data_IF_894324502843
#
_entry.id   IF_894324502843
#
_cell.length_a   1.000
_cell.length_b   1.000
_cell.length_c   1.000
_cell.angle_alpha   90.00
_cell.angle_beta   90.00
_cell.angle_gamma   90.00
#
_symmetry.space_group_name_H-M   'P 1'
#
loop_
_entity.id
_entity.type
_entity.pdbx_description
1 polymer ?
#
# COMPACT_ATOMS: atom_id res chain seq x y z
N UNK A 1 -13.47 10.80 9.94
CA UNK A 1 -13.41 10.09 8.58
C UNK A 1 -12.73 8.77 8.56
N UNK A 2 -12.07 7.82 9.33
CA UNK A 2 -12.28 6.56 9.05
C UNK A 2 -12.95 5.94 10.01
N UNK A 3 -13.28 5.67 11.02
CA UNK A 3 -13.75 5.38 12.25
C UNK A 3 -15.03 5.03 12.60
N UNK A 4 -16.04 6.36 11.54
CA UNK A 4 -17.01 6.38 11.62
C UNK A 4 -17.69 5.33 10.98
N UNK A 5 -19.16 4.73 11.23
CA UNK A 5 -19.16 3.52 10.77
C UNK A 5 -20.57 3.85 9.67
N UNK A 6 -21.04 4.66 9.53
CA UNK A 6 -21.79 5.23 8.69
C UNK A 6 -20.96 6.05 7.41
N UNK A 7 -21.23 5.41 6.05
CA UNK A 7 -20.32 5.96 4.94
C UNK A 7 -20.60 7.56 4.97
N UNK A 8 -21.91 8.08 5.04
CA UNK A 8 -22.31 9.27 5.01
C UNK A 8 -21.57 10.00 5.48
N UNK A 9 -20.90 9.90 6.85
CA UNK A 9 -20.15 10.48 7.56
C UNK A 9 -18.96 10.34 7.67
N UNK A 10 -18.45 9.35 7.02
CA UNK A 10 -17.39 9.66 6.63
C UNK A 10 -16.96 10.31 4.87
N UNK A 11 -18.02 10.36 4.48
CA UNK A 11 -17.68 11.23 3.38
C UNK A 11 -17.85 12.31 3.36
N UNK A 12 -18.98 12.82 4.47
CA UNK A 12 -19.29 14.41 4.75
C UNK A 12 -18.14 14.99 5.95
N UNK A 13 -17.58 14.33 6.46
CA UNK A 13 -16.18 14.29 7.12
C UNK A 13 -14.90 14.74 6.55
N UNK A 14 -14.84 14.05 5.35
CA UNK A 14 -13.92 14.14 4.10
C UNK A 14 -14.21 15.52 3.20
N UNK A 15 -15.68 15.52 3.14
CA UNK A 15 -15.58 17.03 2.47
C UNK A 15 -15.26 18.01 2.93
N UNK A 16 -15.64 18.11 4.56
CA UNK A 16 -15.53 19.28 5.58
C UNK A 16 -13.99 19.27 5.48
N UNK A 17 -12.90 18.24 5.82
CA UNK A 17 -11.90 18.15 6.32
C UNK A 17 -11.19 19.11 4.87
N UNK A 18 -11.29 18.64 3.61
CA UNK A 18 -10.69 19.38 2.66
C UNK A 18 -11.30 21.08 2.30
N UNK A 19 -12.63 21.10 2.73
CA UNK A 19 -12.86 22.63 2.57
C UNK A 19 -12.22 23.45 3.86
N UNK A 20 -12.05 23.00 4.94
CA UNK A 20 -11.25 23.56 5.97
C UNK A 20 -10.15 23.69 5.66
N UNK A 21 -8.58 22.99 4.94
CA UNK A 21 -7.32 23.21 4.74
C UNK A 21 -7.70 24.12 3.70
N UNK A 22 -8.69 24.42 2.33
CA UNK A 22 -8.87 25.01 1.50
C UNK A 22 -8.98 26.68 2.22
N UNK A 23 -9.40 26.81 3.74
CA UNK A 23 -9.45 28.26 4.59
C UNK A 23 -8.29 28.69 5.05
N UNK A 24 -7.25 27.45 4.82
CA UNK A 24 -5.86 28.51 5.23
C UNK A 24 -4.96 29.19 4.18
N UNK A 25 -4.24 29.87 4.32
CA UNK A 25 -3.12 29.97 3.42
C UNK A 25 -2.26 29.09 3.13
N UNK A 26 -1.25 29.46 1.78
CA UNK A 26 -0.37 28.20 1.65
C UNK A 26 0.42 27.48 2.50
N UNK A 27 1.18 28.46 3.77
CA UNK A 27 1.59 27.95 4.29
C UNK A 27 1.36 27.25 5.70
N UNK A 28 -0.35 27.35 5.82
CA UNK A 28 -1.12 27.07 6.52
C UNK A 28 -1.87 25.59 6.58
N UNK A 29 -1.80 25.44 5.24
CA UNK A 29 -1.84 24.57 4.65
C UNK A 29 -1.16 23.17 4.44
N UNK A 30 0.36 23.60 4.25
CA UNK A 30 1.37 22.94 4.16
C UNK A 30 1.68 22.29 5.84
N UNK A 31 1.64 23.34 6.79
CA UNK A 31 1.46 22.85 8.58
C UNK A 31 0.68 22.04 8.43
N UNK A 32 -0.73 21.69 8.09
CA UNK A 32 -2.25 20.71 8.24
C UNK A 32 -1.24 19.19 7.31
N UNK A 33 -0.99 19.74 6.34
CA UNK A 33 -0.79 18.23 5.49
C UNK A 33 0.56 17.30 5.74
N UNK A 34 1.69 18.78 5.87
CA UNK A 34 2.88 17.55 6.12
C UNK A 34 2.82 16.72 7.64
N UNK A 35 2.13 16.82 8.53
CA UNK A 35 1.86 15.94 9.75
C UNK A 35 1.65 14.88 9.37
N UNK A 36 0.18 14.99 8.29
CA UNK A 36 -0.43 13.72 8.38
C UNK A 36 0.29 12.85 7.53
N UNK A 37 1.15 13.08 6.34
CA UNK A 37 2.23 12.57 5.29
C UNK A 37 3.16 11.96 6.41
N UNK A 38 3.61 12.53 7.24
CA UNK A 38 5.08 12.00 8.00
C UNK A 38 4.41 10.83 9.37
N UNK A 39 3.52 10.97 9.72
CA UNK A 39 3.43 10.34 10.40
C UNK A 39 2.86 8.63 10.54
N UNK A 40 3.49 7.73 11.12
CA UNK A 40 4.04 6.05 10.41
C UNK A 40 2.12 5.64 10.91
N UNK A 41 1.66 5.78 11.68
CA UNK A 41 0.33 5.45 12.40
C UNK A 41 -0.93 6.08 11.53
N UNK A 42 -0.70 6.71 10.72
CA UNK A 42 -1.57 7.17 10.13
C UNK A 42 -2.60 5.99 9.24
N UNK A 43 -3.49 6.30 8.93
CA UNK A 43 -4.79 5.59 7.84
C UNK A 43 -4.00 5.89 6.57
N UNK A 44 -3.79 4.68 5.65
CA UNK A 44 -3.24 4.81 4.56
C UNK A 44 -3.69 6.02 3.41
N UNK A 45 -4.95 5.05 3.48
CA UNK A 45 -6.35 6.21 2.86
C UNK A 45 -6.08 7.45 2.96
N UNK A 46 -6.03 8.11 4.38
CA UNK A 46 -6.02 9.34 4.43
C UNK A 46 -4.72 10.26 4.00
N UNK A 47 -3.79 9.67 4.36
CA UNK A 47 -2.17 9.78 3.87
C UNK A 47 -2.68 10.49 2.64
N UNK A 48 -3.28 9.27 1.62
CA UNK A 48 -3.46 9.21 0.29
C UNK A 48 -4.57 10.75 -0.02
N UNK A 49 -5.15 10.87 0.50
CA UNK A 49 -5.65 12.19 0.48
C UNK A 49 -5.11 13.18 0.24
N UNK A 50 -4.35 13.20 1.58
CA UNK A 50 -3.24 14.22 1.64
C UNK A 50 -2.14 14.50 0.34
N UNK A 51 -1.52 13.71 -0.20
CA UNK A 51 -1.05 13.49 -1.06
C UNK A 51 -1.88 14.04 -2.22
N UNK A 52 -2.75 13.85 -1.99
CA UNK A 52 -3.53 14.26 -3.44
C UNK A 52 -3.67 15.83 -3.48
N UNK A 53 -4.22 16.31 -2.34
CA UNK A 53 -4.26 17.75 -1.72
C UNK A 53 -2.80 18.57 -1.74
N UNK A 54 -1.80 17.84 -1.80
CA UNK A 54 -0.09 18.57 -2.13
C UNK A 54 -0.08 18.33 -3.34
N UNK A 55 -0.31 17.41 -3.91
CA UNK A 55 -0.31 17.46 -5.68
C UNK A 55 -1.38 18.88 -6.42
N UNK A 56 -2.52 19.25 -5.66
CA UNK A 56 -3.08 19.99 -6.57
C UNK A 56 -2.08 21.56 -6.06
N UNK A 57 -1.79 21.43 -4.98
CA UNK A 57 -0.99 22.68 -4.40
C UNK A 57 0.46 23.29 -5.28
N UNK A 58 0.97 22.04 -5.31
CA UNK A 58 2.87 21.84 -5.61
C UNK A 58 2.92 22.88 -7.04
N UNK A 59 2.08 23.03 -7.53
CA UNK A 59 2.30 24.35 -8.75
C UNK A 59 2.05 25.96 -8.83
N UNK A 60 0.77 25.75 -7.80
CA UNK A 60 0.03 27.03 -7.62
C UNK A 60 0.95 27.88 -6.12
N UNK A 61 1.68 26.75 -5.48
CA UNK A 61 2.68 27.94 -4.25
C UNK A 61 3.60 27.46 -4.27
N UNK A 62 4.60 28.08 -3.93
CA UNK A 62 6.77 27.94 -3.74
C UNK A 62 6.23 27.26 -2.58
N UNK A 63 5.95 27.65 -1.40
CA UNK A 63 5.85 26.54 -0.17
C UNK A 63 5.47 25.19 -0.57
N UNK A 64 5.32 24.78 -1.21
CA UNK A 64 5.28 23.44 -1.60
C UNK A 64 6.43 22.66 -2.73
N UNK A 65 7.29 23.24 -2.82
CA UNK A 65 8.51 23.23 -3.86
C UNK A 65 9.59 23.11 -2.88
N UNK A 66 11.04 22.35 -3.93
CA UNK A 66 12.08 22.91 -3.17
C UNK A 66 12.71 21.76 -1.85
N UNK A 67 13.13 22.24 -0.86
CA UNK A 67 13.43 22.01 0.32
C UNK A 67 11.94 21.18 0.65
N UNK A 68 11.32 21.39 0.82
CA UNK A 68 10.13 21.54 1.54
C UNK A 68 9.03 20.20 1.11
N UNK A 69 9.24 20.17 -0.93
CA UNK A 69 8.84 19.28 -0.95
C UNK A 69 9.50 17.91 -1.04
N UNK A 70 10.87 17.68 -0.82
CA UNK A 70 12.31 17.05 -0.48
C UNK A 70 11.90 16.28 0.17
N UNK A 71 11.51 17.29 1.97
CA UNK A 71 11.23 17.05 3.28
C UNK A 71 10.14 15.87 3.20
N UNK A 72 8.87 16.71 2.25
CA UNK A 72 7.55 15.20 2.26
C UNK A 72 7.26 14.40 1.72
N UNK A 73 8.71 14.46 0.87
CA UNK A 73 9.16 12.87 -0.13
C UNK A 73 9.83 11.78 0.47
N UNK A 74 10.67 12.17 1.45
CA UNK A 74 11.14 11.66 2.42
C UNK A 74 10.66 11.16 3.02
N UNK A 75 9.82 11.70 3.74
CA UNK A 75 8.86 11.30 5.07
C UNK A 75 7.95 11.02 4.38
N UNK A 76 7.24 10.57 3.08
CA UNK A 76 6.24 9.33 2.86
C UNK A 76 6.97 8.25 2.22
N UNK A 77 7.86 8.54 1.96
CA UNK A 77 9.02 7.36 1.42
C UNK A 77 9.44 6.11 2.67
N UNK A 78 9.32 6.84 4.01
CA UNK A 78 9.53 6.16 4.95
C UNK A 78 8.59 5.54 5.91
N UNK A 79 7.70 6.42 5.63
CA UNK A 79 6.12 5.62 5.95
C UNK A 79 5.31 5.04 5.12
N UNK A 80 5.53 4.64 3.45
CA UNK A 80 5.19 3.85 2.92
C UNK A 80 6.04 2.88 2.89
N UNK A 81 7.12 2.52 2.98
CA UNK A 81 8.04 1.73 3.14
C UNK A 81 8.95 1.38 4.47
N UNK A 82 8.66 1.32 5.51
CA UNK A 82 8.86 1.27 7.24
C UNK A 82 10.28 0.05 6.74
N UNK A 83 11.33 -0.05 7.24
CA UNK A 83 12.17 -0.74 7.50
C UNK A 83 12.14 -2.37 8.24
N UNK A 84 11.23 -2.15 8.44
CA UNK A 84 10.57 -3.31 9.64
C UNK A 84 10.12 -4.87 8.03
N UNK A 85 10.54 -5.69 8.29
CA UNK A 85 10.40 -7.07 8.07
C UNK A 85 8.66 -7.36 7.90
N UNK A 86 8.20 -6.75 8.70
CA UNK A 86 6.49 -7.43 9.10
C UNK A 86 5.58 -6.65 8.36
N UNK A 87 6.56 -5.43 7.27
CA UNK A 87 4.86 -4.60 6.98
C UNK A 87 4.73 -5.14 5.63
N UNK A 88 3.47 -5.10 6.12
CA UNK A 88 2.24 -5.93 4.94
C UNK A 88 2.37 -4.47 3.87
N UNK A 89 2.76 -4.85 2.42
CA UNK A 89 2.21 -3.87 1.84
C UNK A 89 0.76 -3.17 1.25
N UNK A 90 -0.29 -4.53 1.60
CA UNK A 90 -1.42 -4.41 1.18
C UNK A 90 -1.61 -3.01 2.32
N UNK A 91 -1.41 -3.21 3.42
CA UNK A 91 -1.90 -2.22 4.30
C UNK A 91 -1.53 -0.44 3.96
N UNK A 92 -0.21 -0.62 3.37
CA UNK A 92 0.65 0.79 2.97
C UNK A 92 -0.06 0.93 1.20
N UNK A 93 -0.71 0.55 0.92
CA UNK A 93 -1.09 0.39 -0.78
C UNK A 93 -1.48 1.71 -1.02
N UNK A 94 -2.81 2.42 -0.46
CA UNK A 94 -3.02 3.22 -0.99
C UNK A 94 -2.11 4.97 -0.90
N UNK A 95 -1.06 4.69 -0.05
CA UNK A 95 0.21 5.72 0.52
C UNK A 95 1.36 5.23 -0.95
N UNK A 96 1.42 3.83 -1.02
CA UNK A 96 2.27 3.63 -2.46
C UNK A 96 1.59 4.10 -3.69
N UNK A 97 0.54 3.94 -3.51
CA UNK A 97 -0.13 4.25 -4.68
C UNK A 97 -0.31 5.83 -5.15
N UNK A 98 -0.43 6.48 -3.92
CA UNK A 98 -0.87 7.89 -3.63
C UNK A 98 0.58 8.75 -4.34
N UNK A 99 1.61 8.30 -3.84
CA UNK A 99 3.40 8.24 -3.98
C UNK A 99 3.49 8.51 -5.71
N UNK A 100 3.38 7.05 -5.91
CA UNK A 100 3.80 7.06 -7.57
C UNK A 100 2.97 7.84 -8.45
N UNK A 101 2.31 7.74 -8.12
CA UNK A 101 1.45 8.55 -9.22
C UNK A 101 1.51 10.11 -8.79
N UNK A 102 1.78 10.48 -7.23
CA UNK A 102 2.12 11.87 -7.23
C UNK A 102 3.60 12.25 -8.14
N UNK A 103 4.51 11.26 -8.18
CA UNK A 103 5.90 11.63 -8.75
C UNK A 103 5.54 11.24 -10.15
N UNK A 104 5.26 10.62 -10.57
CA UNK A 104 4.64 10.43 -11.68
C UNK A 104 4.04 11.74 -12.55
N UNK A 105 3.07 12.06 -11.82
CA UNK A 105 2.44 13.64 -12.55
C UNK A 105 3.31 14.40 -12.47
N UNK A 106 4.30 14.97 -10.86
CA UNK A 106 4.81 15.83 -10.70
C UNK A 106 6.37 16.05 -11.99
N UNK A 107 7.20 14.64 -12.00
CA UNK A 107 7.85 14.44 -13.44
C UNK A 107 7.55 14.59 -14.61
N UNK A 108 6.22 14.14 -15.06
CA UNK A 108 5.79 14.41 -16.37
C UNK A 108 5.67 16.39 -16.13
N UNK A 109 5.13 16.70 -15.67
CA UNK A 109 4.42 18.30 -15.37
C UNK A 109 5.68 18.88 -15.44
N UNK A 110 6.64 19.01 -14.57
CA UNK A 110 8.11 20.01 -14.29
C UNK A 110 9.10 18.97 -15.17
N UNK A 111 9.01 19.48 -16.34
CA UNK A 111 10.32 18.32 -17.14
C UNK A 111 11.72 19.15 -16.56
N UNK A 112 12.51 17.90 -16.89
CA UNK A 112 13.94 18.35 -16.13
C UNK A 112 14.96 19.80 -16.39
N UNK A 113 14.71 20.04 -17.44
CA UNK A 113 15.49 21.26 -18.20
C UNK A 113 14.85 22.50 -17.78
N UNK A 114 13.69 22.75 -16.81
CA UNK A 114 12.82 23.50 -16.26
C UNK A 114 12.87 23.40 -14.69
N UNK A 115 12.84 22.22 -13.73
CA UNK A 115 12.64 21.88 -12.60
C UNK A 115 12.64 22.52 -11.70
N UNK A 116 11.30 23.08 -11.73
CA UNK A 116 11.12 24.38 -10.88
C UNK A 116 10.42 24.06 -9.80
N UNK A 117 9.87 22.90 -9.54
CA UNK A 117 9.95 22.17 -8.30
C UNK A 117 10.78 21.71 -7.17
N UNK A 118 12.43 21.47 -8.07
CA UNK A 118 13.45 20.82 -7.91
C UNK A 118 13.44 19.27 -7.41
N UNK A 119 11.99 18.87 -7.80
CA UNK A 119 12.12 17.13 -8.39
C UNK A 119 13.18 16.22 -8.41
N UNK A 120 13.24 17.06 -9.91
CA UNK A 120 14.58 16.31 -10.36
C UNK A 120 16.26 16.01 -9.83
N UNK A 121 16.53 17.31 -8.69
CA UNK A 121 17.44 17.32 -7.79
C UNK A 121 17.92 16.04 -6.68
N UNK A 122 16.60 15.09 -6.89
CA UNK A 122 16.36 14.32 -5.29
C UNK A 122 15.87 12.79 -6.58
N UNK A 123 16.08 12.96 -7.63
CA UNK A 123 15.82 12.19 -8.07
C UNK A 123 16.15 10.29 -7.78
N UNK A 124 17.83 10.42 -7.56
CA UNK A 124 18.33 9.78 -7.32
C UNK A 124 18.21 9.08 -5.74
N UNK A 125 17.69 10.05 -5.09
CA UNK A 125 16.72 9.74 -3.39
C UNK A 125 15.65 8.88 -3.83
N UNK A 126 14.69 9.26 -5.14
CA UNK A 126 13.86 8.77 -5.35
C UNK A 126 13.88 7.15 -5.45
N UNK A 127 15.13 7.52 -6.53
CA UNK A 127 15.83 5.62 -7.14
C UNK A 127 15.98 4.95 -6.15
N UNK A 128 16.51 5.33 -4.98
CA UNK A 128 17.85 4.52 -4.64
C UNK A 128 16.78 4.23 -3.43
N UNK A 129 15.76 4.93 -2.62
CA UNK A 129 15.47 4.75 -1.40
C UNK A 129 14.25 4.74 -1.44
N UNK A 130 13.26 4.73 -2.29
CA UNK A 130 11.83 3.91 -2.73
C UNK A 130 12.19 3.21 -3.71
N UNK A 131 12.05 3.62 -5.21
CA UNK A 131 12.01 2.31 -6.23
C UNK A 131 12.76 1.12 -6.20
N UNK A 132 14.29 0.85 -5.79
CA UNK A 132 14.71 0.06 -5.54
C UNK A 132 14.04 -0.92 -4.28
N UNK A 133 14.14 -0.32 -3.34
CA UNK A 133 13.28 -1.37 -2.20
C UNK A 133 11.94 -1.38 -2.19
N UNK A 134 10.94 -1.03 -3.29
CA UNK A 134 10.17 -1.28 -3.38
C UNK A 134 9.50 -2.12 -4.15
N UNK A 135 10.75 -2.77 -5.23
CA UNK A 135 10.56 -3.44 -6.29
C UNK A 135 10.77 -5.04 -5.10
N UNK A 136 12.18 -4.74 -4.17
CA UNK A 136 12.36 -6.05 -3.40
C UNK A 136 11.26 -6.59 -3.16
N UNK A 137 10.57 -5.32 -2.14
CA UNK A 137 9.59 -5.60 -1.42
C UNK A 137 8.33 -6.26 -2.39
N UNK A 138 8.17 -6.15 -3.21
CA UNK A 138 7.14 -6.17 -4.69
C UNK A 138 7.59 -8.13 -4.90
N UNK A 139 8.79 -8.57 -5.24
CA UNK A 139 9.41 -9.86 -5.61
C UNK A 139 9.06 -10.91 -4.70
N UNK A 140 9.36 -10.13 -3.38
CA UNK A 140 9.30 -10.93 -1.85
C UNK A 140 7.90 -10.86 -1.41
N UNK A 141 7.06 -10.06 -1.75
CA UNK A 141 5.59 -10.63 -1.18
C UNK A 141 4.88 -11.04 -2.28
N UNK A 142 5.35 -11.71 -3.69
CA UNK A 142 4.72 -12.11 -4.78
C UNK A 142 5.10 -13.40 -4.28
N UNK A 143 6.48 -14.21 -4.16
CA UNK A 143 6.99 -15.37 -3.67
C UNK A 143 6.44 -15.68 -2.36
N UNK A 144 6.23 -14.79 -1.71
CA UNK A 144 5.16 -15.64 -0.50
C UNK A 144 3.98 -15.67 -1.05
N UNK A 145 2.93 -15.00 -1.60
CA UNK A 145 1.79 -15.32 -1.65
C UNK A 145 1.39 -15.81 -2.78
N UNK A 146 2.57 -16.12 -3.89
CA UNK A 146 2.42 -17.42 -5.02
C UNK A 146 2.44 -18.72 -4.45
N UNK A 147 3.55 -19.37 -3.15
CA UNK A 147 4.01 -20.46 -2.44
C UNK A 147 2.56 -20.42 -1.49
N UNK A 148 2.10 -19.50 -0.82
CA UNK A 148 0.48 -19.38 -0.44
C UNK A 148 -0.51 -20.04 -1.28
N UNK A 149 -0.80 -19.67 -2.39
CA UNK A 149 -1.57 -20.26 -3.60
C UNK A 149 -0.92 -21.58 -3.89
N UNK A 150 -0.01 -22.08 -3.96
CA UNK A 150 0.30 -23.62 -4.34
C UNK A 150 -0.02 -24.58 -2.83
N UNK A 151 0.10 -24.12 -1.81
CA UNK A 151 -0.21 -24.80 -0.42
C UNK A 151 -1.72 -25.01 -0.63
N UNK A 152 -2.51 -23.94 -0.35
CA UNK A 152 -4.01 -24.37 -0.66
C UNK A 152 -4.59 -24.67 -2.41
N UNK A 153 -3.78 -24.97 -3.24
CA UNK A 153 -4.18 -25.74 -4.39
C UNK A 153 -4.02 -27.19 -3.86
N UNK A 154 -2.87 -27.62 -3.11
CA UNK A 154 -2.54 -28.84 -2.45
C UNK A 154 -3.46 -29.07 -1.41
N UNK A 155 -4.25 -28.42 -0.97
CA UNK A 155 -4.86 -28.85 0.31
C UNK A 155 -6.02 -29.10 -0.33
N UNK A 156 -7.14 -28.16 -1.40
CA UNK A 156 -8.20 -28.61 -2.76
C UNK A 156 -7.87 -29.98 -2.90
N UNK A 157 -6.85 -30.82 -3.37
CA UNK A 157 -6.43 -31.65 -3.94
C UNK A 157 -6.69 -32.73 -3.15
N UNK A 158 -6.00 -32.56 -1.77
CA UNK A 158 -6.27 -33.74 -1.14
C UNK A 158 -7.54 -33.85 -0.21
N UNK A 159 -8.10 -32.71 -0.29
CA UNK A 159 -9.77 -33.10 0.29
C UNK A 159 -10.57 -33.66 -0.71
N UNK A 160 -10.03 -33.15 -2.41
CA UNK A 160 -10.94 -34.06 -3.30
C UNK A 160 -10.68 -35.44 -3.39
N UNK A 161 -9.01 -35.78 -3.30
CA UNK A 161 -9.19 -37.16 -3.12
C UNK A 161 -9.55 -38.41 -1.72
N UNK A 162 -9.56 -37.57 -0.56
CA UNK A 162 -10.43 -38.29 0.55
C UNK A 162 -12.13 -38.33 0.16
N UNK A 163 -12.50 -37.74 -0.48
CA UNK A 163 -13.43 -37.25 -0.63
C UNK A 163 -13.89 -38.89 -1.75
N UNK A 164 -13.43 -39.07 -2.74
CA UNK A 164 -13.43 -39.91 -3.70
C UNK A 164 -13.07 -41.89 -2.85
N UNK A 165 -12.33 -41.45 -1.69
CA UNK A 165 -12.17 -43.23 -1.22
C UNK A 165 -12.98 -43.17 -0.17
N UNK A 166 -14.76 -42.69 0.14
CA UNK A 166 -14.95 -43.24 1.07
C UNK A 166 -15.95 -44.44 0.20
N UNK A 167 -16.04 -44.35 -1.43
CA UNK A 167 -16.69 -45.56 -1.92
C UNK A 167 -16.40 -46.52 -1.84
N UNK A 168 -15.20 -47.43 -1.03
CA UNK A 168 -14.72 -48.28 -0.81
C UNK A 168 -14.45 -49.18 0.49
N UNK A 169 -15.00 -50.06 1.11
CA UNK A 169 -14.96 -49.76 2.45
C UNK A 169 -13.86 -50.21 3.33
N UNK A 170 -13.69 -50.23 4.55
CA UNK A 170 -13.09 -50.65 5.94
C UNK A 170 -11.86 -50.24 6.48
N UNK A 171 -11.99 -49.75 7.73
CA UNK A 171 -10.72 -49.94 9.06
C UNK A 171 -9.88 -49.31 8.95
N UNK A 172 -9.82 -48.47 9.48
CA UNK A 172 -8.61 -48.26 11.21
C UNK A 172 -7.33 -48.16 10.65
N UNK A 173 -6.67 -46.86 10.91
CA UNK A 173 -5.26 -46.60 11.44
C UNK A 173 -5.51 -45.31 12.22
N UNK A 174 -5.29 -44.80 13.40
CA UNK A 174 -5.35 -43.49 13.86
C UNK A 174 -3.68 -43.29 13.76
N UNK A 175 -3.74 -42.19 12.87
CA UNK A 175 -2.52 -41.17 12.44
C UNK A 175 -2.65 -40.24 12.83
N UNK A 176 -2.12 -39.41 13.97
CA UNK A 176 -2.44 -37.84 14.26
C UNK A 176 -1.62 -37.30 13.30
N UNK A 177 -2.55 -36.28 12.61
CA UNK A 177 -2.10 -34.89 12.24
C UNK A 177 -2.25 -34.02 13.28
N UNK A 178 -1.16 -33.61 13.36
CA UNK A 178 -0.65 -32.02 14.01
C UNK A 178 -0.84 -31.03 12.68
N UNK A 179 -2.17 -30.34 12.66
CA UNK A 179 -2.64 -29.47 12.68
C UNK A 179 -2.39 -28.20 13.34
N UNK A 180 -1.32 -27.71 13.13
CA UNK A 180 -1.05 -26.46 13.40
C UNK A 180 -1.86 -25.66 13.50
N UNK A 181 -2.70 -25.24 14.55
CA UNK A 181 -4.35 -24.70 14.53
C UNK A 181 -3.60 -23.01 15.17
N UNK A 182 -3.30 -22.05 14.41
CA UNK A 182 -2.58 -21.00 15.04
C UNK A 182 -4.10 -20.71 15.84
N UNK A 183 -4.35 -20.11 16.68
CA UNK A 183 -5.24 -20.21 17.97
C UNK A 183 -5.45 -18.59 17.39
N UNK A 184 -6.83 -18.36 16.94
CA UNK A 184 -6.91 -16.56 16.70
C UNK A 184 -8.10 -16.34 17.73
N UNK A 185 -8.15 -16.40 18.86
CA UNK A 185 -9.01 -16.43 19.54
C UNK A 185 -8.17 -14.61 20.51
N UNK A 186 -8.99 -14.06 20.27
CA UNK A 186 -8.48 -12.87 21.13
C UNK A 186 -9.71 -12.32 21.94
N UNK A 187 -9.40 -12.50 23.34
CA UNK A 187 -10.41 -12.06 24.25
C UNK A 187 -9.89 -10.30 24.37
N UNK A 188 -11.37 -9.76 23.64
CA UNK A 188 -11.39 -8.20 24.03
C UNK A 188 -11.47 -7.76 24.91
N UNK A 189 -13.02 -8.12 26.09
CA UNK A 189 -13.13 -8.16 27.10
C UNK A 189 -13.65 -9.61 28.04
N UNK A 190 -12.91 -9.31 29.62
CA UNK A 190 -12.89 -10.78 30.44
C UNK A 190 -14.13 -11.42 30.57
N UNK A 191 -14.99 -11.05 30.38
CA UNK A 191 -16.28 -11.63 30.21
C UNK A 191 -17.28 -12.20 29.51
N UNK A 192 -16.90 -11.76 28.46
CA UNK A 192 -17.84 -12.03 26.56
C UNK A 192 -17.72 -14.07 25.83
N UNK A 193 -17.82 -14.27 25.62
CA UNK A 193 -17.79 -15.86 24.60
C UNK A 193 -16.52 -15.31 23.79
N UNK A 194 -15.37 -16.01 23.22
CA UNK A 194 -14.83 -15.65 22.57
C UNK A 194 -15.11 -15.87 21.60
N UNK A 195 -15.18 -14.55 21.01
CA UNK A 195 -15.87 -14.12 19.69
C UNK A 195 -15.15 -15.27 18.47
N UNK A 196 -15.53 -16.10 18.19
CA UNK A 196 -14.72 -17.15 16.96
C UNK A 196 -15.01 -16.22 15.85
N UNK A 197 -14.49 -15.56 14.72
CA UNK A 197 -13.75 -15.06 13.73
C UNK A 197 -14.19 -16.54 13.02
N UNK A 198 -15.10 -15.81 12.10
CA UNK A 198 -15.89 -16.93 10.91
C UNK A 198 -14.40 -17.40 9.93
N UNK A 199 -13.92 -18.21 10.25
CA UNK A 199 -13.40 -19.45 9.25
C UNK A 199 -13.29 -18.91 8.13
N UNK A 200 -12.54 -18.38 7.41
CA UNK A 200 -12.24 -18.00 6.15
C UNK A 200 -12.49 -18.83 5.21
N UNK A 201 -12.89 -19.57 4.32
CA UNK A 201 -13.46 -20.49 3.28
C UNK A 201 -12.13 -20.43 2.41
N UNK A 202 -11.74 -22.05 2.01
CA UNK A 202 -10.31 -21.92 0.74
C UNK A 202 -10.41 -21.03 -0.17
N UNK A 203 -12.18 -21.10 -0.81
CA UNK A 203 -12.23 -20.32 -1.88
C UNK A 203 -12.24 -18.52 -1.81
N UNK A 204 -12.47 -18.51 -0.17
CA UNK A 204 -12.41 -16.71 0.01
C UNK A 204 -11.07 -16.59 0.36
N UNK A 205 -9.89 -17.51 1.01
CA UNK A 205 -8.81 -17.39 0.82
C UNK A 205 -7.77 -17.19 -0.25
N UNK A 206 -8.53 -17.62 -1.58
CA UNK A 206 -7.90 -17.87 -2.44
C UNK A 206 -8.06 -16.80 -3.54
N UNK A 207 -9.29 -16.17 -3.20
CA UNK A 207 -9.83 -15.11 -3.67
C UNK A 207 -8.98 -13.88 -3.10
N UNK A 208 -8.62 -13.67 -2.00
CA UNK A 208 -8.14 -12.61 -0.95
C UNK A 208 -6.63 -12.54 -1.89
N UNK A 209 -6.06 -13.76 -1.96
CA UNK A 209 -4.20 -13.82 -2.60
C UNK A 209 -4.35 -13.89 -3.69
N UNK A 210 -5.37 -13.77 -4.82
CA UNK A 210 -5.53 -13.16 -6.14
C UNK A 210 -5.54 -11.97 -6.22
N UNK A 211 -6.62 -11.21 -5.40
CA UNK A 211 -6.50 -9.95 -5.44
C UNK A 211 -5.24 -9.24 -4.84
N UNK A 212 -4.60 -9.63 -3.69
CA UNK A 212 -3.20 -9.11 -3.42
C UNK A 212 -2.51 -9.17 -4.77
N UNK A 213 -2.04 -10.04 -5.52
CA UNK A 213 -1.01 -10.53 -6.73
C UNK A 213 -1.50 -9.16 -7.62
N UNK A 214 -2.96 -9.51 -7.68
CA UNK A 214 -3.15 -8.04 -9.32
C UNK A 214 -3.18 -6.72 -8.00
N UNK A 215 -3.20 -6.46 -7.09
CA UNK A 215 -2.53 -4.99 -6.52
C UNK A 215 -0.89 -4.91 -6.75
N UNK A 216 -0.47 -6.24 -6.59
CA UNK A 216 1.25 -5.73 -6.79
C UNK A 216 1.21 -5.88 -8.43
N UNK A 217 0.85 -6.65 -9.77
CA UNK A 217 0.81 -5.99 -10.61
C UNK A 217 -0.07 -4.73 -11.14
N UNK A 218 0.10 -3.98 -10.61
CA UNK A 218 -0.63 -2.43 -10.60
C UNK A 218 0.52 -1.70 -10.24
N UNK A 219 0.61 -1.80 -8.68
CA UNK A 219 1.95 -1.21 -8.10
C UNK A 219 3.28 -1.24 -9.19
N UNK A 220 3.40 -2.67 -9.47
CA UNK A 220 4.52 -2.88 -10.60
C UNK A 220 4.40 -1.62 -11.68
N UNK A 221 3.22 -1.77 -12.29
CA UNK A 221 3.11 -0.98 -13.51
C UNK A 221 3.38 0.68 -13.21
N UNK A 222 2.70 1.06 -12.19
CA UNK A 222 2.91 2.54 -12.07
C UNK A 222 4.76 2.65 -11.57
N UNK A 223 5.50 1.50 -11.07
CA UNK A 223 7.00 1.64 -10.52
C UNK A 223 7.76 2.03 -12.07
N UNK A 224 7.69 0.71 -12.79
CA UNK A 224 8.02 0.39 -14.10
C UNK A 224 7.53 2.12 -14.88
N UNK A 225 6.85 2.57 -14.91
CA UNK A 225 6.94 3.61 -15.92
C UNK A 225 7.29 4.98 -15.08
N UNK A 226 7.22 5.27 -14.05
CA UNK A 226 8.00 6.02 -13.18
C UNK A 226 9.54 5.46 -13.09
N UNK A 227 10.17 5.01 -13.29
CA UNK A 227 11.11 4.59 -14.10
C UNK A 227 11.93 4.68 -15.49
N UNK A 228 10.86 4.07 -16.17
CA UNK A 228 10.95 5.07 -17.69
C UNK A 228 10.95 6.56 -17.51
N UNK A 229 10.28 7.02 -16.93
CA UNK A 229 10.00 8.76 -16.95
C UNK A 229 11.49 9.36 -16.37
N UNK A 230 12.16 8.88 -15.19
CA UNK A 230 13.36 8.96 -14.58
C UNK A 230 14.13 9.13 -15.82
N UNK A 231 14.36 7.73 -16.74
CA UNK A 231 15.46 7.19 -17.45
C UNK A 231 15.70 7.98 -19.08
N UNK A 232 14.09 7.81 -19.23
CA UNK A 232 13.95 9.08 -20.92
C UNK A 232 14.17 10.62 -20.43
N UNK A 233 14.44 11.24 -19.27
CA UNK A 233 15.30 12.13 -18.96
C UNK A 233 16.03 12.43 -18.33
N UNK A 234 17.04 11.29 -18.40
CA UNK A 234 18.83 11.34 -18.57
C UNK A 234 19.44 11.16 -19.51
N UNK A 235 18.47 10.55 -20.83
CA UNK A 235 19.49 10.37 -21.70
C UNK A 235 19.74 12.03 -22.19
N UNK A 236 21.27 12.13 -22.78
CA UNK A 236 21.23 13.44 -23.16
C UNK A 236 20.47 13.96 -24.68
N UNK A 237 19.58 15.01 -24.71
CA UNK A 237 19.28 15.26 -26.12
C UNK A 237 20.27 15.41 -26.66
N UNK A 238 20.08 14.68 -28.06
CA UNK A 238 21.11 14.70 -28.99
C UNK A 238 20.34 16.00 -30.32
N UNK A 239 21.13 16.82 -29.69
CA UNK A 239 20.86 18.21 -30.50
C UNK A 239 20.71 17.82 -31.97
#
# INVERSE_FOLDING_TARGET
MVFALDKHSRTTALFLFKQLVNCFEPTGRYKILYPILSQPRQHAGFQGVAIQMYKDFVFEHQVYQGSNLLRMIRSVISVALPKDANTDLLERNDIIFGLLNFLRYIMIRDPRHQNHTCIWDIATVIQENFLKPLQEALELSRISYKFELCKLKEMKLKMNKNDQQQGKGNKKKKGQNQSSQIDKSVVIYPNEKPMQWPEMTIEQEHKEIMLALQNFELIESLHSRLKEIIDEQQQPQSQ
#
